data_IF_400789303073
#
_entry.id   IF_400789303073
#
_cell.length_a   1.000
_cell.length_b   1.000
_cell.length_c   1.000
_cell.angle_alpha   90.00
_cell.angle_beta   90.00
_cell.angle_gamma   90.00
#
_symmetry.space_group_name_H-M   'P 1'
#
loop_
_entity.id
_entity.type
_entity.pdbx_description
1 polymer ?
#
# COMPACT_ATOMS: atom_id res chain seq x y z
N UNK A 1 -17.21 5.21 22.57
CA UNK A 1 -15.44 5.27 22.78
C UNK A 1 -14.85 4.35 22.22
N UNK A 2 -14.12 3.74 21.45
CA UNK A 2 -13.29 2.73 20.95
C UNK A 2 -13.50 1.15 21.34
N UNK A 3 -14.66 0.92 20.63
CA UNK A 3 -15.17 -0.35 21.01
C UNK A 3 -14.95 -1.48 20.65
N UNK A 4 -13.85 -2.60 20.79
CA UNK A 4 -13.34 -3.76 19.64
C UNK A 4 -12.42 -3.36 18.46
N UNK A 5 -11.91 -4.60 17.94
CA UNK A 5 -10.96 -4.94 17.49
C UNK A 5 -10.85 -4.05 15.88
N UNK A 6 -11.66 -3.19 15.93
CA UNK A 6 -12.00 -2.00 14.53
C UNK A 6 -11.13 -0.69 15.31
N UNK A 7 -11.36 -0.42 16.31
CA UNK A 7 -10.03 1.17 17.09
C UNK A 7 -8.73 0.40 16.44
N UNK A 8 -8.69 -0.54 16.64
CA UNK A 8 -6.80 -1.01 16.30
C UNK A 8 -6.54 -0.88 14.64
N UNK A 9 -7.33 -0.83 14.27
CA UNK A 9 -7.06 -0.61 12.53
C UNK A 9 -6.90 0.39 12.27
N UNK A 10 -7.82 1.56 13.04
CA UNK A 10 -7.39 3.46 12.65
C UNK A 10 -6.23 3.57 13.46
N UNK A 11 -5.39 3.06 14.46
CA UNK A 11 -3.97 3.21 14.86
C UNK A 11 -3.01 2.23 14.11
N UNK A 12 -3.03 1.43 13.15
CA UNK A 12 -2.58 0.88 12.98
C UNK A 12 -2.32 1.42 11.04
N UNK A 13 -3.38 1.94 10.37
CA UNK A 13 -3.20 2.34 9.21
C UNK A 13 -2.00 3.48 9.35
N UNK A 14 -1.89 4.97 9.98
CA UNK A 14 -0.91 6.00 9.72
C UNK A 14 0.26 5.39 10.43
N UNK A 15 0.53 3.91 11.09
CA UNK A 15 1.68 3.70 11.65
C UNK A 15 2.23 2.75 10.30
N UNK A 16 1.55 2.11 9.52
CA UNK A 16 2.49 1.41 8.50
C UNK A 16 2.40 1.98 7.57
N UNK A 17 1.79 2.98 6.99
CA UNK A 17 1.86 4.37 6.35
C UNK A 17 3.01 4.77 6.25
N UNK A 18 3.32 4.94 7.83
CA UNK A 18 4.40 6.03 7.95
C UNK A 18 5.82 4.52 7.61
N UNK A 19 6.06 3.29 8.31
CA UNK A 19 7.02 2.63 8.03
C UNK A 19 6.87 2.09 6.06
N UNK A 20 5.80 2.02 5.47
CA UNK A 20 5.72 2.05 3.92
C UNK A 20 6.76 3.16 3.40
N UNK A 21 6.83 5.06 4.16
CA UNK A 21 7.39 5.83 3.71
C UNK A 21 8.78 5.87 4.19
N UNK A 22 9.03 4.76 5.24
CA UNK A 22 10.35 4.82 5.61
C UNK A 22 11.59 3.62 4.65
N UNK A 23 10.78 2.57 4.52
CA UNK A 23 11.44 1.76 3.49
C UNK A 23 11.42 2.27 2.40
N UNK A 24 10.44 2.85 1.82
CA UNK A 24 10.89 3.36 0.27
C UNK A 24 11.89 4.56 0.31
N UNK A 25 12.43 5.46 1.73
CA UNK A 25 13.82 6.17 2.15
C UNK A 25 15.16 5.44 2.20
N UNK A 26 14.91 4.26 2.86
CA UNK A 26 16.25 3.40 2.88
C UNK A 26 16.12 3.10 1.51
N UNK A 27 15.00 2.00 0.30
CA UNK A 27 15.35 1.80 -0.69
C UNK A 27 15.80 3.01 -1.75
N UNK A 28 15.34 4.18 -1.98
CA UNK A 28 16.11 5.65 -2.50
C UNK A 28 17.11 5.98 -2.33
N UNK A 29 17.80 5.52 -0.67
CA UNK A 29 18.72 6.04 0.12
C UNK A 29 18.73 7.80 0.24
N UNK A 30 17.34 8.22 -0.13
CA UNK A 30 17.03 9.52 -0.13
C UNK A 30 15.97 9.84 0.83
N UNK A 31 15.47 10.96 1.64
CA UNK A 31 14.86 11.72 2.00
C UNK A 31 13.88 12.58 1.08
N UNK A 32 12.49 12.78 1.42
CA UNK A 32 11.97 13.54 0.32
C UNK A 32 12.40 15.03 0.72
N UNK A 33 13.31 15.44 -1.11
CA UNK A 33 13.77 16.73 -0.79
C UNK A 33 15.74 17.19 -0.52
N UNK A 34 15.98 15.72 -0.11
CA UNK A 34 17.13 15.63 0.74
C UNK A 34 18.20 15.32 -1.24
N UNK A 35 19.46 15.99 -0.51
CA UNK A 35 20.28 15.79 -1.40
C UNK A 35 21.70 15.12 -1.36
N UNK A 36 21.77 13.78 -2.05
CA UNK A 36 22.79 12.69 -1.45
C UNK A 36 23.52 12.34 -2.65
N UNK A 37 25.03 11.81 -2.70
CA UNK A 37 25.35 11.23 -3.69
C UNK A 37 25.13 9.51 -3.67
N UNK A 38 24.47 9.34 -2.75
CA UNK A 38 24.11 7.43 -3.15
C UNK A 38 22.59 7.61 -3.37
N UNK A 39 21.55 8.21 -4.07
CA UNK A 39 20.58 8.71 -4.54
C UNK A 39 20.03 7.36 -5.29
N UNK A 40 19.42 6.58 -5.21
CA UNK A 40 19.16 5.46 -5.93
C UNK A 40 17.95 5.65 -7.26
N UNK A 41 17.27 6.52 -7.13
CA UNK A 41 15.94 7.12 -7.87
C UNK A 41 15.63 8.41 -7.56
N UNK A 42 13.82 7.77 -7.83
CA UNK A 42 12.87 8.91 -7.63
C UNK A 42 11.82 8.50 -7.45
N UNK A 43 10.90 8.86 -6.47
CA UNK A 43 9.54 8.72 -6.37
C UNK A 43 8.51 9.05 -7.02
N UNK A 44 7.60 8.14 -7.59
CA UNK A 44 6.53 8.43 -8.48
C UNK A 44 5.05 7.91 -7.73
N UNK A 45 5.00 8.67 -7.08
CA UNK A 45 3.46 9.23 -6.65
C UNK A 45 3.23 8.24 -5.59
N UNK A 46 1.61 7.47 -5.17
CA UNK A 46 1.59 6.56 -4.41
C UNK A 46 0.42 5.60 -5.00
N UNK A 47 0.07 4.35 -4.54
CA UNK A 47 -1.17 3.94 -5.22
C UNK A 47 -2.03 3.28 -3.87
N UNK A 48 -3.39 3.25 -3.57
CA UNK A 48 -4.02 2.52 -2.59
C UNK A 48 -4.16 1.39 -2.72
N UNK A 49 -4.08 0.86 -1.48
CA UNK A 49 -4.37 -0.96 -1.42
C UNK A 49 -4.79 -0.90 -0.33
N UNK A 50 -5.79 -2.05 0.24
CA UNK A 50 -6.39 -2.45 1.09
C UNK A 50 -5.68 -3.63 1.75
N UNK A 51 -5.69 -3.71 2.96
CA UNK A 51 -4.81 -5.05 3.94
C UNK A 51 -5.90 -5.35 4.50
N UNK A 52 -6.31 -6.56 4.41
CA UNK A 52 -7.58 -7.08 5.38
C UNK A 52 -7.15 -8.09 6.39
N UNK A 53 -6.93 -7.62 7.91
CA UNK A 53 -6.35 -8.11 8.83
C UNK A 53 -7.63 -8.58 9.53
N UNK A 54 -7.28 -9.40 10.92
CA UNK A 54 -8.21 -9.88 11.51
C UNK A 54 -9.19 -8.61 12.47
N UNK A 55 -8.13 -7.35 12.01
CA UNK A 55 -9.05 -6.24 13.33
C UNK A 55 -9.73 -5.11 12.68
N UNK A 56 -9.50 -5.77 11.17
CA UNK A 56 -10.64 -4.55 9.74
C UNK A 56 -9.80 -4.44 9.24
N UNK A 57 -10.56 -3.64 8.05
CA UNK A 57 -9.58 -3.57 6.98
C UNK A 57 -8.74 -2.57 6.96
N UNK A 58 -7.53 -2.35 6.86
CA UNK A 58 -6.44 -0.56 6.49
C UNK A 58 -6.13 -0.25 4.91
N UNK A 59 -6.17 1.15 5.11
CA UNK A 59 -5.95 1.78 3.80
C UNK A 59 -4.37 1.92 3.73
N UNK A 60 -3.79 1.25 2.84
CA UNK A 60 -2.26 1.66 2.43
C UNK A 60 -2.08 2.39 1.56
N UNK A 61 -1.49 3.45 1.40
CA UNK A 61 -0.56 4.49 0.61
C UNK A 61 0.82 3.79 0.47
N UNK A 62 0.93 3.22 -0.73
CA UNK A 62 2.12 2.08 -1.09
C UNK A 62 2.59 2.97 -2.15
N UNK A 63 4.23 2.77 -1.67
CA UNK A 63 4.50 4.81 -2.33
C UNK A 63 5.27 3.62 -3.80
N UNK A 64 5.42 4.33 -4.97
CA UNK A 64 6.11 4.02 -5.76
C UNK A 64 7.49 4.62 -5.91
N UNK A 65 8.29 3.84 -7.02
CA UNK A 65 9.50 3.98 -7.74
C UNK A 65 9.60 4.26 -8.95
N UNK A 66 10.41 5.30 -9.65
CA UNK A 66 10.25 5.48 -11.38
C UNK A 66 10.74 4.62 -11.71
N UNK A 67 11.46 3.28 -11.49
CA UNK A 67 11.69 2.39 -12.50
C UNK A 67 11.27 0.84 -12.23
N UNK A 68 10.50 0.92 -10.80
CA UNK A 68 9.35 0.16 -10.60
C UNK A 68 10.56 -0.94 -9.98
N UNK A 69 11.61 -0.71 -9.20
CA UNK A 69 12.11 -1.48 -8.40
C UNK A 69 12.05 -1.69 -6.82
N UNK A 70 11.13 -0.82 -6.32
CA UNK A 70 10.95 -1.05 -5.25
C UNK A 70 9.28 -1.86 -5.03
N UNK A 71 9.29 -3.34 -4.68
CA UNK A 71 9.05 -4.21 -4.07
C UNK A 71 8.49 -3.74 -2.51
N UNK A 72 9.26 -3.31 -2.20
CA UNK A 72 8.96 -3.13 -0.63
C UNK A 72 9.34 -4.43 0.09
N UNK A 73 9.32 -3.92 1.97
CA UNK A 73 10.04 -4.52 2.90
C UNK A 73 8.89 -5.28 3.05
N UNK A 74 9.21 -5.73 4.72
CA UNK A 74 8.06 -6.57 5.61
C UNK A 74 6.19 -6.23 5.56
N UNK A 75 6.04 -4.73 5.34
CA UNK A 75 4.76 -4.24 5.37
C UNK A 75 4.32 -4.69 3.65
N UNK A 76 4.98 -4.30 2.61
CA UNK A 76 4.75 -4.29 1.55
C UNK A 76 4.45 -5.76 0.87
N UNK A 77 5.04 -6.83 1.66
CA UNK A 77 5.01 -8.18 1.40
C UNK A 77 3.74 -8.42 2.32
N UNK A 78 3.20 -7.83 3.45
CA UNK A 78 2.27 -8.65 4.03
C UNK A 78 0.86 -7.90 2.82
N UNK A 79 1.12 -6.75 2.84
CA UNK A 79 0.38 -6.36 1.34
C UNK A 79 -0.10 -6.82 0.01
N UNK A 80 0.99 -7.67 -0.54
CA UNK A 80 1.05 -8.79 -1.28
C UNK A 80 0.58 -9.79 -1.68
N UNK A 81 -0.04 -10.40 -0.44
CA UNK A 81 -0.93 -11.52 -0.07
C UNK A 81 -2.15 -11.58 -0.08
N UNK A 82 -2.85 -11.16 -1.30
CA UNK A 82 -4.05 -12.14 -1.91
C UNK A 82 -4.62 -11.41 -3.76
N UNK A 83 -3.82 -11.15 -4.17
CA UNK A 83 -4.17 -11.36 -5.76
C UNK A 83 -5.01 -12.33 -5.71
N UNK A 84 -6.41 -12.39 -5.14
CA UNK A 84 -7.76 -13.56 -5.46
C UNK A 84 -8.17 -12.81 -6.85
N UNK A 85 -7.99 -12.97 -7.73
CA UNK A 85 -8.65 -12.65 -9.03
C UNK A 85 -10.59 -12.83 -8.68
N UNK A 86 -10.87 -11.54 -8.13
CA UNK A 86 -12.19 -11.82 -8.69
C UNK A 86 -12.43 -10.89 -9.42
N UNK A 87 -12.57 -11.58 -10.73
CA UNK A 87 -13.24 -10.87 -11.97
C UNK A 87 -14.89 -10.83 -11.78
N UNK A 88 -15.28 -9.78 -10.61
CA UNK A 88 -16.84 -9.57 -10.68
C UNK A 88 -17.27 -8.73 -11.77
N UNK A 89 -17.88 -9.28 -12.68
CA UNK A 89 -18.17 -8.45 -13.94
C UNK A 89 -20.27 -9.07 -13.72
N UNK A 90 -20.77 -8.46 -12.40
CA UNK A 90 -22.13 -8.87 -12.55
C UNK A 90 -22.69 -8.17 -13.66
N UNK A 91 -23.60 -8.42 -14.97
CA UNK A 91 -24.75 -8.74 -14.80
C UNK A 91 -25.37 -7.18 -15.84
N UNK A 92 -25.24 -7.33 -17.39
CA UNK A 92 -26.75 -6.88 -17.51
C UNK A 92 -27.21 -6.91 -19.31
N UNK A 93 -28.12 -7.75 -18.87
CA UNK A 93 -29.09 -8.31 -19.81
C UNK A 93 -29.33 -7.66 -20.95
N UNK A 94 -29.33 -8.17 -22.11
CA UNK A 94 -29.99 -7.76 -23.69
C UNK A 94 -30.91 -9.27 -24.45
N UNK A 95 -32.08 -8.78 -23.96
CA UNK A 95 -33.05 -9.88 -24.78
C UNK A 95 -33.17 -9.39 -26.22
N UNK A 96 -33.12 -11.01 -27.22
CA UNK A 96 -33.92 -10.34 -28.41
C UNK A 96 -32.96 -10.47 -29.38
N UNK A 97 -33.14 -10.90 -30.71
CA UNK A 97 -34.19 -11.63 -31.29
C UNK A 97 -33.75 -12.82 -32.20
#
# INVERSE_FOLDING_TARGET
MLQGDRGMAVLLEPILNQILQAEMTEHLKAKPGEQTDDRRGYRNGTYDRKLTTRVGTIELEVPRDREGTFFGGPVSALSAEREGARLDVDADGCAGS
#
